data_IF_114524983221
#
_entry.id   IF_114524983221
#
_cell.length_a   1.000
_cell.length_b   1.000
_cell.length_c   1.000
_cell.angle_alpha   90.00
_cell.angle_beta   90.00
_cell.angle_gamma   90.00
#
_symmetry.space_group_name_H-M   'P 1'
#
loop_
_entity.id
_entity.type
_entity.pdbx_description
1 polymer ?
#
# COMPACT_ATOMS: atom_id res chain seq x y z
N UNK A 1 1.19 -3.75 15.48
CA UNK A 1 2.46 -3.43 14.81
C UNK A 1 2.07 -3.89 13.77
N UNK A 2 1.56 -3.27 12.67
CA UNK A 2 1.02 -3.71 10.69
C UNK A 2 2.36 -2.99 10.45
N UNK A 3 2.47 -4.26 9.32
CA UNK A 3 4.06 -3.50 8.12
C UNK A 3 3.21 -4.12 7.33
N UNK A 4 2.92 -2.61 6.12
CA UNK A 4 2.48 -2.83 4.67
C UNK A 4 3.78 -2.78 3.82
N UNK A 5 3.83 -3.53 2.87
CA UNK A 5 5.42 -3.41 1.89
C UNK A 5 3.81 -3.22 0.57
N UNK A 6 4.40 -2.24 -0.19
CA UNK A 6 4.33 -2.28 -1.65
C UNK A 6 5.57 -2.58 -2.61
N UNK A 7 5.44 -3.20 -3.17
CA UNK A 7 6.13 -3.45 -4.16
C UNK A 7 5.44 -3.03 -6.05
N UNK A 8 6.30 -2.27 -6.93
CA UNK A 8 5.82 -1.93 -7.88
C UNK A 8 6.60 -1.45 -8.85
N UNK A 9 5.98 -1.60 -9.94
CA UNK A 9 6.88 -0.61 -11.15
C UNK A 9 6.99 0.65 -11.59
N UNK A 10 6.12 1.63 -10.73
CA UNK A 10 5.95 3.00 -10.50
C UNK A 10 7.66 3.52 -10.00
N UNK A 11 8.24 4.71 -11.00
CA UNK A 11 9.82 4.62 -10.79
C UNK A 11 9.46 5.28 -9.80
N UNK A 12 10.62 5.63 -8.52
CA UNK A 12 11.09 5.95 -7.47
C UNK A 12 10.48 7.88 -7.54
N UNK A 13 10.97 8.65 -9.35
CA UNK A 13 10.68 10.05 -9.40
C UNK A 13 8.75 10.26 -9.39
N UNK A 14 8.27 9.01 -9.47
CA UNK A 14 6.80 9.36 -9.36
C UNK A 14 6.27 9.20 -8.02
N UNK A 15 7.01 8.71 -7.45
CA UNK A 15 6.25 8.57 -6.10
C UNK A 15 6.58 9.81 -4.96
N UNK A 16 5.41 9.92 -4.66
CA UNK A 16 5.27 11.06 -3.58
C UNK A 16 6.15 10.90 -2.30
N UNK A 17 7.01 12.47 -1.90
CA UNK A 17 7.57 12.45 -0.71
C UNK A 17 6.79 12.12 0.85
N UNK A 18 5.86 12.55 0.16
CA UNK A 18 4.36 12.30 1.24
C UNK A 18 3.94 10.77 1.78
N UNK A 19 3.92 10.05 0.70
CA UNK A 19 3.17 8.94 0.32
C UNK A 19 3.40 7.37 2.11
N UNK A 20 4.95 7.60 2.97
CA UNK A 20 4.95 6.94 4.06
C UNK A 20 4.05 7.07 4.68
N UNK A 21 4.39 9.17 4.95
CA UNK A 21 3.39 9.44 6.52
C UNK A 21 1.61 9.46 5.85
N UNK A 22 1.05 9.38 4.61
CA UNK A 22 0.30 9.03 4.61
C UNK A 22 -0.45 7.65 4.75
N UNK A 23 0.27 6.79 3.60
CA UNK A 23 0.16 5.42 4.34
C UNK A 23 0.03 5.17 6.16
N UNK A 24 1.11 5.64 6.48
CA UNK A 24 0.97 5.17 8.07
C UNK A 24 -0.23 5.54 8.84
N UNK A 25 -0.91 6.76 8.17
CA UNK A 25 -2.04 7.36 9.12
C UNK A 25 -3.09 7.08 8.68
N UNK A 26 -3.30 6.47 7.52
CA UNK A 26 -4.73 5.99 7.15
C UNK A 26 -4.44 4.67 7.15
N UNK A 27 -3.36 3.51 7.77
CA UNK A 27 -3.44 2.18 8.40
C UNK A 27 -3.66 2.95 10.16
N UNK A 28 -3.13 3.89 10.38
CA UNK A 28 -3.64 3.80 11.77
C UNK A 28 -4.96 3.86 11.65
N UNK A 29 -5.35 5.05 11.19
CA UNK A 29 -7.26 4.58 11.37
C UNK A 29 -7.34 3.75 11.33
N UNK A 30 -7.53 3.19 10.08
CA UNK A 30 -7.99 1.88 9.71
C UNK A 30 -8.12 0.51 10.22
N UNK A 31 -6.71 0.49 11.05
CA UNK A 31 -6.92 -0.59 12.24
C UNK A 31 -6.86 -0.04 13.67
N UNK A 32 -6.90 1.04 13.83
CA UNK A 32 -7.18 1.59 15.23
C UNK A 32 -5.99 1.36 15.97
N UNK A 33 -4.80 1.05 15.55
CA UNK A 33 -3.59 0.54 16.04
C UNK A 33 -2.65 2.50 15.85
N UNK A 34 -1.97 2.49 17.02
CA UNK A 34 -0.71 4.00 17.02
C UNK A 34 -0.14 3.64 15.95
N UNK A 35 0.16 5.03 15.40
CA UNK A 35 0.88 5.82 13.90
C UNK A 35 2.29 4.55 14.50
N UNK A 36 3.03 4.95 15.29
CA UNK A 36 4.07 4.20 16.38
C UNK A 36 3.99 2.68 16.26
N UNK A 37 3.09 2.25 15.64
CA UNK A 37 3.41 0.78 15.40
C UNK A 37 3.50 0.32 13.90
N UNK A 38 3.22 1.26 13.26
CA UNK A 38 3.01 1.14 11.64
C UNK A 38 4.21 1.02 11.14
N UNK A 39 5.03 -0.07 10.22
CA UNK A 39 5.48 0.21 9.40
C UNK A 39 5.53 0.04 7.81
N UNK A 40 5.59 1.49 6.84
CA UNK A 40 5.74 1.29 5.60
C UNK A 40 7.19 1.19 5.04
N UNK A 41 7.07 0.02 3.95
CA UNK A 41 8.14 0.16 2.91
C UNK A 41 7.27 0.09 1.55
N UNK A 42 7.81 1.09 0.92
CA UNK A 42 7.36 1.18 -0.62
C UNK A 42 8.68 1.00 -1.26
N UNK A 43 8.48 0.06 -2.46
CA UNK A 43 9.72 -0.57 -3.14
C UNK A 43 9.63 -0.13 -4.67
N UNK A 44 9.92 0.74 -5.43
CA UNK A 44 9.50 1.00 -6.94
C UNK A 44 10.78 0.77 -7.62
N UNK A 45 10.33 0.79 -9.18
CA UNK A 45 11.56 0.64 -10.34
C UNK A 45 11.51 -0.49 -10.29
N UNK A 46 10.77 -1.45 -9.81
CA UNK A 46 10.84 -3.11 -9.79
C UNK A 46 10.72 -3.59 -10.97
N UNK A 47 11.12 -4.78 -11.79
CA UNK A 47 10.42 -5.68 -12.54
C UNK A 47 9.68 -6.02 -12.66
N UNK A 48 8.35 -5.70 -12.82
CA UNK A 48 6.88 -6.23 -12.56
C UNK A 48 6.09 -6.23 -13.92
N UNK A 49 5.33 -7.95 -14.00
CA UNK A 49 4.07 -7.88 -14.72
C UNK A 49 2.96 -8.50 -14.30
N UNK A 50 1.76 -7.18 -13.97
CA UNK A 50 0.71 -8.36 -13.86
C UNK A 50 -0.71 -8.45 -15.20
N UNK A 51 -0.97 -9.98 -15.23
CA UNK A 51 -2.09 -10.27 -16.65
C UNK A 51 -0.96 -10.14 -17.65
N UNK A 52 0.39 -10.61 -17.41
CA UNK A 52 1.54 -10.42 -18.69
C UNK A 52 2.04 -8.93 -19.46
N UNK A 53 1.25 -7.61 -18.87
CA UNK A 53 1.51 -6.36 -18.86
C UNK A 53 2.49 -6.00 -18.00
N UNK A 54 3.04 -5.08 -18.56
CA UNK A 54 4.03 -3.89 -17.95
C UNK A 54 3.44 -2.87 -17.68
N UNK A 55 2.35 -2.53 -17.88
CA UNK A 55 1.67 -1.63 -17.06
C UNK A 55 1.75 -1.18 -15.63
N UNK A 56 1.80 0.28 -15.38
CA UNK A 56 1.71 0.24 -13.54
C UNK A 56 1.25 -0.02 -12.83
N UNK A 57 1.56 -1.41 -12.07
CA UNK A 57 0.93 -2.26 -11.20
C UNK A 57 1.81 -2.46 -10.21
N UNK A 58 0.76 -2.76 -8.93
CA UNK A 58 1.44 -3.37 -7.15
C UNK A 58 1.36 -4.62 -7.02
N UNK A 59 2.43 -5.30 -5.90
CA UNK A 59 1.92 -6.27 -5.35
C UNK A 59 2.65 -5.99 -3.75
N UNK A 60 1.31 -5.86 -2.79
CA UNK A 60 1.01 -5.27 -1.99
C UNK A 60 1.20 -6.73 -0.91
N UNK A 61 1.28 -6.49 0.37
CA UNK A 61 0.88 -7.12 2.06
C UNK A 61 0.99 -6.37 2.94
N UNK A 62 -0.21 -7.28 3.33
CA UNK A 62 -0.34 -6.28 5.20
C UNK A 62 0.19 -7.05 6.12
N UNK A 63 0.89 -7.49 6.99
CA UNK A 63 0.58 -8.35 7.97
C UNK A 63 0.76 -7.24 9.45
N UNK A 64 -0.10 -8.11 10.25
CA UNK A 64 -0.37 -7.47 11.45
C UNK A 64 -0.88 -8.64 12.56
N UNK A 65 -0.70 -8.08 13.47
CA UNK A 65 -0.54 -9.20 14.79
C UNK A 65 -2.05 -8.68 15.29
N UNK A 66 -3.21 -9.91 14.69
CA UNK A 66 -4.63 -9.01 14.98
C UNK A 66 -5.13 -7.88 13.76
N UNK A 67 -6.25 -7.50 13.84
CA UNK A 67 -7.26 -6.71 12.66
C UNK A 67 -6.57 -6.83 11.66
N UNK A 68 -6.63 -8.64 11.55
CA UNK A 68 -7.12 -9.20 10.20
C UNK A 68 -8.27 -9.97 10.16
N UNK A 69 -9.29 -9.99 9.20
CA UNK A 69 -9.86 -10.77 8.90
C UNK A 69 -11.20 -10.26 7.59
N UNK A 70 -11.77 -10.91 7.27
CA UNK A 70 -12.78 -10.61 5.63
C UNK A 70 -13.26 -9.82 5.50
N UNK A 71 -14.15 -8.86 6.80
CA UNK A 71 -14.43 -7.67 6.74
C UNK A 71 -13.63 -6.59 6.26
N UNK A 72 -12.99 -6.50 7.19
CA UNK A 72 -11.39 -5.52 7.39
C UNK A 72 -10.44 -5.62 6.21
N UNK A 73 -10.43 -6.72 5.13
CA UNK A 73 -9.54 -6.77 4.52
C UNK A 73 -10.06 -6.33 3.11
N UNK A 74 -11.33 -6.37 2.90
CA UNK A 74 -12.58 -6.00 2.05
C UNK A 74 -12.04 -3.95 2.29
N UNK A 75 -12.16 -3.51 3.45
CA UNK A 75 -12.41 -2.25 3.81
C UNK A 75 -10.81 -1.74 3.75
N UNK A 76 -9.79 -2.42 4.04
CA UNK A 76 -8.23 -2.35 3.29
C UNK A 76 -8.17 -2.28 2.38
N UNK A 77 -8.56 -3.27 1.22
CA UNK A 77 -8.11 -3.05 -0.27
C UNK A 77 -8.70 -2.00 -0.50
N UNK A 78 -10.21 -1.72 -0.33
CA UNK A 78 -10.90 -0.70 -1.25
C UNK A 78 -10.08 0.76 -0.82
N UNK A 79 -9.14 0.84 0.79
CA UNK A 79 -8.72 1.84 1.08
C UNK A 79 -7.29 2.21 0.12
N UNK A 80 -7.02 0.78 0.44
CA UNK A 80 -5.08 1.07 -0.40
C UNK A 80 -5.10 0.80 -2.12
N UNK A 81 -6.13 0.36 -2.60
CA UNK A 81 -6.19 0.75 -4.21
C UNK A 81 -6.50 1.80 -4.05
N UNK A 82 -7.55 2.77 -3.78
CA UNK A 82 -7.53 3.93 -3.66
C UNK A 82 -6.76 5.02 -3.80
N UNK A 83 -5.69 4.78 -2.53
CA UNK A 83 -4.48 5.45 -2.50
C UNK A 83 -3.39 5.14 -3.34
N UNK A 84 -4.00 4.15 -3.72
CA UNK A 84 -2.10 3.88 -5.01
C UNK A 84 -2.71 4.31 -6.49
N UNK A 85 -3.98 4.05 -6.51
CA UNK A 85 -4.62 4.90 -7.98
C UNK A 85 -4.22 6.37 -8.09
N UNK A 86 -4.55 6.95 -6.70
CA UNK A 86 -4.61 8.23 -6.75
C UNK A 86 -2.99 8.74 -6.52
N UNK A 87 -2.20 8.21 -5.76
CA UNK A 87 -0.75 8.78 -5.59
C UNK A 87 0.20 7.86 -6.64
N UNK A 88 0.00 6.97 -7.28
CA UNK A 88 1.04 6.12 -7.66
C UNK A 88 0.42 5.54 -9.26
N UNK A 89 -0.91 6.01 -9.63
CA UNK A 89 -2.01 5.93 -11.17
C UNK A 89 -1.80 4.38 -11.29
N UNK A 90 -1.75 3.72 -10.26
CA UNK A 90 -1.56 2.52 -10.19
C UNK A 90 -3.70 1.68 -10.59
N UNK A 91 -4.26 1.25 -11.76
CA UNK A 91 -5.27 1.06 -11.67
C UNK A 91 -5.58 0.12 -10.22
N UNK A 92 -6.69 0.05 -9.39
CA UNK A 92 -7.16 -0.37 -8.75
C UNK A 92 -7.75 -1.79 -8.49
#
# INVERSE_FOLDING_TARGET
MPMFVVNTNVPRASVPDGLLSELTQQLAQATGKPAQYIAVHVVPDQLMAFGGSSEPCALCSLHSIGKIGGAQNRSYSKLLCGLLAERLRVSP
#
